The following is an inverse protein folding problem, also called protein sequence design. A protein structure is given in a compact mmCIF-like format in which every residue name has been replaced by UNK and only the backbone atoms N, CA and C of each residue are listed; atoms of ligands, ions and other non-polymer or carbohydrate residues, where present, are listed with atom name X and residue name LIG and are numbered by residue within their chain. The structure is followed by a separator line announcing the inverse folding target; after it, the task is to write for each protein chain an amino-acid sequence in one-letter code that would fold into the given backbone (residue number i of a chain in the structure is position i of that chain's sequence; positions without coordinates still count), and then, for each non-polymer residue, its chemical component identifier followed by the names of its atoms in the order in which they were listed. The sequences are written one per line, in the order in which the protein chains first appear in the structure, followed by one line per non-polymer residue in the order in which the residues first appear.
data_IF_594313869621
#
_entry.id   IF_594313869621
#
_cell.length_a   1.000
_cell.length_b   1.000
_cell.length_c   1.000
_cell.angle_alpha   90.00
_cell.angle_beta   90.00
_cell.angle_gamma   90.00
#
_symmetry.space_group_name_H-M   'P 1'
#
loop_
_entity.id
_entity.type
_entity.pdbx_description
1 polymer ?
#
# COMPACT_ATOMS: atom_id res chain seq x y z
N UNK A 1 -54.08 -4.10 50.13
CA UNK A 1 -55.08 -2.71 49.29
C UNK A 1 -55.54 -2.82 48.36
N UNK A 2 -56.60 -3.25 47.72
CA UNK A 2 -56.74 -3.43 46.11
C UNK A 2 -56.76 -1.61 45.76
N UNK A 3 -56.58 -1.48 44.16
CA UNK A 3 -57.10 -1.33 43.17
C UNK A 3 -56.71 -1.24 41.78
N UNK A 4 -57.29 -2.20 40.89
CA UNK A 4 -57.38 -2.04 39.36
C UNK A 4 -58.07 -1.03 38.73
N UNK A 5 -57.17 -0.48 37.90
CA UNK A 5 -58.41 0.18 36.63
C UNK A 5 -57.71 0.11 35.20
N UNK A 6 -58.32 -0.12 34.75
CA UNK A 6 -58.48 -0.43 33.09
C UNK A 6 -57.93 0.99 32.62
N UNK A 7 -57.82 1.62 31.53
CA UNK A 7 -58.68 1.87 30.24
C UNK A 7 -57.42 1.56 28.97
N UNK A 8 -58.28 0.89 27.67
CA UNK A 8 -57.37 1.01 26.94
C UNK A 8 -58.09 2.34 25.91
N UNK A 9 -57.11 3.10 25.34
CA UNK A 9 -57.38 3.92 24.27
C UNK A 9 -56.33 3.99 23.28
N UNK A 10 -56.62 3.05 22.09
CA UNK A 10 -56.47 3.53 20.99
C UNK A 10 -55.82 4.41 20.21
N UNK A 11 -54.69 4.90 20.11
CA UNK A 11 -54.49 6.10 19.50
C UNK A 11 -53.48 5.85 18.47
N UNK A 12 -54.09 5.54 16.98
CA UNK A 12 -53.47 5.09 15.95
C UNK A 12 -53.09 6.85 15.24
N UNK A 13 -51.63 6.93 15.58
CA UNK A 13 -50.97 7.44 14.86
C UNK A 13 -50.82 6.89 13.44
N UNK A 14 -50.59 7.92 12.29
CA UNK A 14 -50.40 7.20 11.03
C UNK A 14 -48.75 7.62 11.05
N UNK A 15 -48.39 6.08 10.94
CA UNK A 15 -46.26 6.55 10.63
C UNK A 15 -46.19 6.86 9.24
N UNK A 16 -45.93 7.85 9.57
CA UNK A 16 -44.99 8.31 8.25
C UNK A 16 -43.84 7.05 8.36
N UNK A 17 -43.35 6.41 7.43
CA UNK A 17 -42.46 5.40 7.70
C UNK A 17 -42.37 5.90 5.84
N UNK A 18 -41.32 7.16 6.21
CA UNK A 18 -41.24 8.01 4.95
C UNK A 18 -39.49 6.66 4.26
N UNK A 19 -40.09 5.52 4.07
CA UNK A 19 -39.04 4.88 3.45
C UNK A 19 -38.18 5.31 2.00
N UNK A 20 -37.11 6.28 2.71
CA UNK A 20 -36.53 6.25 1.55
C UNK A 20 -35.22 5.62 1.90
N UNK A 21 -35.34 4.30 1.16
CA UNK A 21 -33.99 3.09 1.06
C UNK A 21 -33.50 3.67 0.15
N UNK A 22 -32.44 4.32 0.72
CA UNK A 22 -31.45 4.54 0.16
C UNK A 22 -30.69 3.65 0.00
N UNK A 23 -30.52 2.46 -0.49
CA UNK A 23 -29.40 1.62 -0.07
C UNK A 23 -28.20 2.25 -0.01
N UNK A 24 -27.68 2.75 1.28
CA UNK A 24 -26.18 2.57 1.52
C UNK A 24 -25.44 1.68 0.68
N UNK A 25 -24.64 1.31 -0.53
CA UNK A 25 -23.90 0.73 -1.37
C UNK A 25 -22.54 0.14 -0.10
N UNK A 26 -23.37 -0.97 0.46
CA UNK A 26 -22.65 -1.82 1.86
C UNK A 26 -20.86 -1.84 1.07
N UNK A 27 -21.30 -2.06 -0.02
CA UNK A 27 -19.90 -2.77 -0.35
C UNK A 27 -18.75 -1.36 -0.83
N UNK A 28 -19.15 -0.41 -1.55
CA UNK A 28 -18.86 1.02 -1.51
C UNK A 28 -18.01 1.81 -0.34
N UNK A 29 -18.38 1.47 0.60
CA UNK A 29 -17.90 1.94 2.08
C UNK A 29 -16.86 0.97 2.28
N UNK A 30 -16.76 -0.18 2.41
CA UNK A 30 -15.89 -1.78 2.34
C UNK A 30 -14.85 -1.12 1.72
N UNK A 31 -14.84 -1.01 -0.06
CA UNK A 31 -14.07 -0.29 -1.11
C UNK A 31 -13.36 0.49 -0.65
N UNK A 32 -14.07 1.62 0.02
CA UNK A 32 -13.36 2.64 0.23
C UNK A 32 -12.73 2.80 1.10
N UNK A 33 -12.78 1.83 2.43
CA UNK A 33 -12.05 1.95 3.50
C UNK A 33 -10.69 1.14 3.28
N UNK A 34 -10.69 -0.07 2.32
CA UNK A 34 -9.57 -0.73 2.12
C UNK A 34 -8.45 0.18 1.30
N UNK A 35 -9.12 0.52 0.51
CA UNK A 35 -8.46 1.69 -0.26
C UNK A 35 -7.45 2.72 0.49
N UNK A 36 -7.87 3.38 1.42
CA UNK A 36 -7.48 4.26 2.34
C UNK A 36 -6.49 3.90 3.22
N UNK A 37 -6.42 2.41 3.50
CA UNK A 37 -5.49 1.19 3.99
C UNK A 37 -4.33 1.05 3.37
N UNK A 38 -5.28 0.80 1.62
CA UNK A 38 -4.12 0.25 0.65
C UNK A 38 -3.07 1.75 0.79
N UNK A 39 -3.68 2.82 0.53
CA UNK A 39 -2.91 4.12 0.34
C UNK A 39 -1.84 4.41 0.96
N UNK A 40 -2.25 3.80 2.72
CA UNK A 40 -1.80 4.42 3.92
C UNK A 40 -0.39 3.47 3.88
N UNK A 41 -0.73 2.51 3.40
CA UNK A 41 0.84 1.53 3.07
C UNK A 41 1.83 1.76 2.28
N UNK A 42 1.18 2.25 1.18
CA UNK A 42 1.73 2.99 -0.16
C UNK A 42 2.61 4.13 0.66
N UNK A 43 2.18 4.98 1.30
CA UNK A 43 2.59 5.89 1.93
C UNK A 43 3.79 6.09 2.94
N UNK A 44 3.63 4.50 3.86
CA UNK A 44 4.75 3.94 4.66
C UNK A 44 5.67 3.36 3.75
N UNK A 45 5.01 2.59 2.39
CA UNK A 45 6.71 2.49 1.83
C UNK A 45 7.35 3.24 1.04
N UNK A 46 7.04 4.52 0.19
CA UNK A 46 7.45 5.77 0.07
C UNK A 46 8.36 6.03 1.04
N UNK A 47 7.84 6.17 2.26
CA UNK A 47 8.87 6.91 3.76
C UNK A 47 9.85 6.18 4.06
N UNK A 48 9.74 4.60 3.84
CA UNK A 48 10.93 3.63 3.89
C UNK A 48 11.84 3.44 2.96
N UNK A 49 11.22 3.60 1.83
CA UNK A 49 12.68 4.28 0.38
C UNK A 49 13.21 5.38 0.58
N UNK A 50 12.67 6.62 1.02
CA UNK A 50 13.02 7.85 1.22
C UNK A 50 14.41 7.76 2.02
N UNK A 51 13.54 6.66 3.34
CA UNK A 51 14.30 7.23 4.81
C UNK A 51 15.96 5.79 4.13
N UNK A 52 15.75 5.05 3.40
CA UNK A 52 16.99 4.03 3.30
C UNK A 52 17.66 4.96 2.57
N UNK A 53 17.52 5.59 1.58
CA UNK A 53 18.21 6.66 0.99
C UNK A 53 19.16 7.83 1.45
N UNK A 54 18.39 8.36 2.34
CA UNK A 54 19.04 8.88 3.20
C UNK A 54 19.85 8.89 4.07
N UNK A 55 19.87 7.02 4.44
CA UNK A 55 21.25 6.44 4.92
C UNK A 55 22.14 6.23 4.16
N UNK A 56 21.79 5.88 3.01
CA UNK A 56 22.82 5.67 1.97
C UNK A 56 23.83 7.25 1.15
N UNK A 57 22.88 8.14 1.43
CA UNK A 57 23.36 8.83 0.44
C UNK A 57 24.51 9.68 1.91
N UNK A 58 24.14 9.29 3.38
CA UNK A 58 25.36 9.94 4.36
C UNK A 58 26.52 8.71 4.28
N UNK A 59 26.18 7.82 3.62
CA UNK A 59 27.16 6.42 3.60
C UNK A 59 26.80 5.58 5.10
N UNK A 60 25.86 5.36 5.11
CA UNK A 60 25.47 5.04 6.91
C UNK A 60 25.16 3.69 6.69
N UNK A 61 25.63 2.63 5.96
CA UNK A 61 25.39 1.44 5.20
C UNK A 61 24.89 0.55 6.49
N UNK A 62 25.43 0.37 7.52
CA UNK A 62 25.37 -0.16 8.88
C UNK A 62 23.86 -0.74 9.28
N UNK A 63 22.79 0.65 8.95
CA UNK A 63 21.65 0.27 8.77
C UNK A 63 20.74 -0.21 7.86
N UNK A 64 21.44 -0.67 6.73
CA UNK A 64 20.62 -1.58 5.28
C UNK A 64 19.83 -2.80 6.03
N UNK A 65 20.21 -3.84 7.05
CA UNK A 65 19.65 -4.55 7.82
C UNK A 65 17.91 -4.16 8.21
N UNK A 66 18.44 -2.81 8.71
CA UNK A 66 16.86 -2.11 9.43
C UNK A 66 16.26 -1.80 8.54
N UNK A 67 16.37 -1.32 7.88
CA UNK A 67 15.55 -0.30 6.78
C UNK A 67 15.52 -1.48 5.67
N UNK A 68 16.27 -2.41 5.11
CA UNK A 68 15.52 -3.94 4.12
C UNK A 68 14.42 -4.62 5.34
N UNK A 69 14.83 -4.60 6.68
CA UNK A 69 13.52 -5.23 7.08
C UNK A 69 12.35 -4.40 7.76
N UNK A 70 12.36 -3.07 7.75
CA UNK A 70 10.86 -2.09 7.67
C UNK A 70 10.46 -2.53 6.35
N UNK A 71 11.28 -2.44 5.01
CA UNK A 71 10.89 -2.71 3.43
C UNK A 71 9.77 -3.85 3.84
N UNK A 72 10.44 -4.90 4.21
CA UNK A 72 9.85 -6.32 3.79
C UNK A 72 8.69 -6.72 4.77
N UNK A 73 8.83 -5.78 5.88
CA UNK A 73 7.55 -5.84 6.79
C UNK A 73 6.38 -4.82 6.12
N UNK A 74 6.54 -3.99 5.32
CA UNK A 74 5.76 -3.01 4.73
C UNK A 74 4.62 -3.55 3.41
N UNK A 75 5.71 -4.50 2.73
CA UNK A 75 5.88 -5.38 1.29
C UNK A 75 4.39 -6.54 2.05
N UNK A 76 5.01 -7.23 3.31
CA UNK A 76 3.93 -8.01 3.49
C UNK A 76 2.60 -7.42 4.43
N UNK A 77 2.60 -6.41 4.58
CA UNK A 77 1.00 -5.94 5.11
C UNK A 77 -0.28 -4.96 4.01
N UNK A 78 1.03 -5.30 3.14
CA UNK A 78 1.00 -4.19 1.40
C UNK A 78 -0.12 -5.87 1.00
N UNK A 79 0.42 -6.60 0.57
CA UNK A 79 0.11 -8.19 0.51
C UNK A 79 -1.52 -8.33 0.92
N UNK A 80 -1.74 -8.03 2.10
CA UNK A 80 -2.44 -8.25 2.99
C UNK A 80 -3.86 -7.53 2.52
N UNK A 81 -3.53 -5.88 2.48
CA UNK A 81 -4.03 -4.67 1.66
C UNK A 81 -5.30 -4.90 0.63
N UNK A 82 -3.88 -6.04 -0.53
CA UNK A 82 -4.43 -5.82 -1.96
C UNK A 82 -5.10 -6.97 -1.67
N UNK A 83 -5.11 -8.05 -1.04
CA UNK A 83 -6.32 -9.01 -1.05
C UNK A 83 -7.57 -8.27 -0.54
N UNK A 84 -7.61 -7.53 0.36
CA UNK A 84 -8.93 -7.17 1.36
C UNK A 84 -9.16 -5.99 0.19
N UNK A 85 -8.95 -5.64 -0.35
CA UNK A 85 -9.25 -4.63 -1.24
C UNK A 85 -9.59 -5.47 -2.68
N UNK A 86 -8.88 -6.54 -3.29
CA UNK A 86 -9.66 -7.25 -5.01
C UNK A 86 -10.67 -8.06 -4.07
N UNK A 87 -11.29 -8.24 -2.56
CA UNK A 87 -12.10 -9.07 -2.33
C UNK A 87 -13.63 -7.62 -2.48
N UNK A 88 -13.13 -6.43 -1.59
CA UNK A 88 -14.34 -5.68 -1.48
C UNK A 88 -15.15 -5.20 -3.13
N UNK A 89 -13.59 -4.77 -3.86
CA UNK A 89 -13.84 -4.11 -5.35
C UNK A 89 -14.77 -5.22 -6.12
N UNK A 90 -14.26 -6.67 -5.69
CA UNK A 90 -15.27 -7.41 -6.43
C UNK A 90 -16.69 -7.64 -5.68
N UNK A 91 -17.37 -7.12 -4.80
CA UNK A 91 -18.35 -7.32 -4.14
C UNK A 91 -19.01 -5.94 -4.52
N UNK A 92 -18.44 -5.20 -4.86
CA UNK A 92 -18.47 -3.91 -5.51
C UNK A 92 -19.14 -4.32 -7.03
N UNK A 93 -17.98 -4.57 -7.79
CA UNK A 93 -18.26 -4.83 -8.91
C UNK A 93 -19.62 -6.24 -9.41
N UNK A 94 -19.59 -6.96 -8.59
CA UNK A 94 -21.23 -7.61 -8.54
C UNK A 94 -21.98 -6.79 -8.22
N UNK A 95 -22.34 -6.12 -7.31
CA UNK A 95 -23.29 -5.10 -6.70
C UNK A 95 -23.74 -4.08 -7.82
N UNK A 96 -22.91 -3.73 -8.71
CA UNK A 96 -22.88 -2.62 -9.59
C UNK A 96 -23.06 -2.54 -11.03
N UNK A 97 -22.86 -4.12 -11.02
CA UNK A 97 -23.06 -5.12 -12.45
C UNK A 97 -21.91 -4.54 -13.87
N UNK A 98 -20.48 -4.67 -12.90
CA UNK A 98 -19.67 -4.25 -13.81
C UNK A 98 -18.73 -6.06 -14.27
N UNK A 99 -18.87 -6.48 -15.13
CA UNK A 99 -18.11 -7.90 -15.81
C UNK A 99 -16.83 -8.03 -15.77
N UNK A 100 -16.60 -9.19 -15.34
CA UNK A 100 -15.18 -9.70 -15.06
C UNK A 100 -14.11 -8.72 -14.14
N UNK A 101 -13.10 -8.74 -14.32
CA UNK A 101 -12.05 -8.31 -13.31
C UNK A 101 -12.18 -6.72 -13.36
N UNK A 102 -12.53 -6.05 -12.32
CA UNK A 102 -12.60 -4.52 -11.85
C UNK A 102 -11.46 -4.19 -12.03
N UNK A 103 -11.41 -2.98 -12.52
CA UNK A 103 -10.30 -1.66 -12.21
C UNK A 103 -11.61 -0.65 -11.50
N UNK A 104 -10.51 -0.13 -10.80
CA UNK A 104 -11.15 1.74 -9.95
C UNK A 104 -11.67 2.76 -11.23
N UNK A 105 -11.25 2.19 -12.34
CA UNK A 105 -11.75 3.15 -13.17
C UNK A 105 -13.20 2.79 -13.62
N UNK A 106 -13.40 1.33 -14.07
CA UNK A 106 -14.54 1.07 -14.17
C UNK A 106 -15.42 1.03 -13.40
N UNK A 107 -15.15 0.48 -12.07
CA UNK A 107 -15.90 0.96 -10.68
C UNK A 107 -16.30 2.16 -10.31
N UNK A 108 -15.90 3.05 -10.71
CA UNK A 108 -15.86 4.71 -10.64
C UNK A 108 -17.19 5.11 -11.63
N UNK A 109 -16.78 4.47 -12.96
CA UNK A 109 -17.75 4.66 -14.15
C UNK A 109 -19.34 4.11 -13.74
N UNK A 110 -19.05 3.11 -13.54
CA UNK A 110 -20.54 1.91 -12.50
C UNK A 110 -21.07 2.38 -11.51
N UNK A 111 -20.46 3.48 -10.79
CA UNK A 111 -20.98 4.59 -9.55
C UNK A 111 -22.44 4.55 -9.58
N UNK A 112 -23.55 4.21 -8.95
CA UNK A 112 -24.59 5.06 -8.85
C UNK A 112 -24.45 6.52 -8.38
N UNK A 113 -25.69 7.18 -9.08
CA UNK A 113 -25.95 8.76 -8.59
C UNK A 113 -25.36 8.82 -7.07
N UNK A 114 -24.51 9.87 -6.80
CA UNK A 114 -24.28 10.03 -5.32
C UNK A 114 -22.50 10.32 -5.88
N UNK A 115 -21.81 10.06 -4.17
CA UNK A 115 -20.35 10.78 -4.30
C UNK A 115 -19.19 10.06 -4.66
N UNK A 116 -19.89 8.33 -4.92
CA UNK A 116 -18.85 7.04 -5.08
C UNK A 116 -18.02 7.38 -5.74
N UNK A 117 -18.68 7.59 -7.18
CA UNK A 117 -17.80 7.89 -8.66
C UNK A 117 -16.65 8.81 -8.38
N UNK A 118 -16.67 9.91 -8.07
CA UNK A 118 -15.62 10.88 -7.40
C UNK A 118 -15.14 10.26 -6.62
N UNK A 119 -15.35 10.03 -5.17
CA UNK A 119 -14.13 9.84 -4.01
C UNK A 119 -13.89 8.54 -4.88
N UNK A 120 -13.66 7.48 -5.13
CA UNK A 120 -13.05 6.42 -6.18
C UNK A 120 -12.11 7.26 -6.97
N UNK A 121 -12.81 8.10 -7.65
CA UNK A 121 -11.34 8.85 -8.72
C UNK A 121 -10.42 9.34 -8.04
N UNK A 122 -10.76 9.96 -6.96
CA UNK A 122 -10.17 10.73 -5.95
C UNK A 122 -9.03 9.63 -5.16
N UNK A 123 -9.17 8.34 -5.08
CA UNK A 123 -8.01 7.99 -4.59
C UNK A 123 -7.47 7.09 -5.73
N UNK A 124 -8.07 7.08 -6.54
CA UNK A 124 -7.24 6.39 -7.98
C UNK A 124 -6.39 7.47 -8.12
N UNK A 125 -6.16 9.18 -7.72
CA UNK A 125 -5.18 10.01 -8.20
C UNK A 125 -4.78 10.48 -7.15
N UNK A 126 -4.34 9.92 -5.84
CA UNK A 126 -3.52 10.07 -4.87
C UNK A 126 -2.78 8.83 -4.83
N UNK A 127 -3.04 7.98 -4.57
CA UNK A 127 -2.50 6.13 -5.22
C UNK A 127 -1.74 6.52 -6.27
N UNK A 128 -2.21 7.08 -7.35
CA UNK A 128 -1.26 6.81 -8.86
C UNK A 128 0.01 7.49 -8.52
N UNK A 129 -0.08 8.64 -8.04
CA UNK A 129 0.91 9.74 -7.92
C UNK A 129 1.84 9.17 -6.93
N UNK A 130 1.22 8.97 -5.93
CA UNK A 130 2.23 7.87 -4.79
C UNK A 130 2.83 6.31 -5.18
N UNK A 131 2.69 6.08 -6.63
CA UNK A 131 2.89 4.75 -7.49
C UNK A 131 4.48 5.66 -7.82
N UNK A 132 4.09 6.50 -8.68
CA UNK A 132 5.00 7.40 -9.23
C UNK A 132 6.00 7.83 -8.59
N UNK A 133 6.26 8.34 -7.06
CA UNK A 133 7.19 8.60 -5.64
C UNK A 133 7.52 7.24 -5.58
N UNK A 134 7.07 6.31 -5.29
CA UNK A 134 7.61 4.99 -5.06
C UNK A 134 8.52 4.45 -5.91
N UNK A 135 8.01 4.52 -7.39
CA UNK A 135 8.53 4.05 -8.48
C UNK A 135 9.95 5.13 -8.23
N UNK A 136 9.83 6.47 -8.44
CA UNK A 136 10.95 7.30 -8.47
C UNK A 136 12.37 7.18 -7.09
N UNK A 137 11.61 6.55 -6.02
CA UNK A 137 12.35 6.11 -5.09
C UNK A 137 13.27 4.91 -5.24
N UNK A 138 12.26 3.71 -5.68
CA UNK A 138 13.20 2.15 -6.02
C UNK A 138 14.58 2.99 -6.86
N UNK A 139 14.22 3.60 -8.02
CA UNK A 139 15.08 3.95 -8.96
C UNK A 139 16.67 4.48 -7.62
N UNK A 140 16.09 5.22 -7.34
CA UNK A 140 17.17 6.23 -6.20
C UNK A 140 17.89 5.30 -5.99
N UNK A 141 17.01 4.39 -4.47
CA UNK A 141 17.89 3.32 -3.83
C UNK A 141 18.68 2.46 -4.64
N UNK A 142 18.00 2.01 -5.98
CA UNK A 142 19.15 1.21 -6.81
C UNK A 142 20.06 1.14 -7.15
N UNK A 143 20.19 2.39 -7.78
CA UNK A 143 21.02 3.09 -7.88
C UNK A 143 22.49 3.27 -7.01
N UNK A 144 22.19 3.97 -5.64
CA UNK A 144 22.94 4.09 -4.75
C UNK A 144 23.33 3.02 -4.45
N UNK A 145 22.70 1.75 -3.87
CA UNK A 145 23.07 0.51 -3.75
C UNK A 145 23.62 0.03 -4.37
N UNK A 146 23.51 0.11 -6.01
CA UNK A 146 25.05 -0.23 -6.95
C UNK A 146 26.14 0.27 -7.04
N UNK A 147 26.16 1.60 -6.70
CA UNK A 147 27.40 2.37 -6.13
C UNK A 147 28.11 2.29 -5.09
N UNK A 148 27.42 1.57 -4.03
CA UNK A 148 27.80 0.94 -2.82
C UNK A 148 28.20 -0.14 -2.66
N UNK A 149 27.80 -1.02 -3.77
CA UNK A 149 28.53 -2.49 -3.79
C UNK A 149 29.85 -2.46 -4.82
N UNK A 150 29.86 -1.44 -5.30
CA UNK A 150 30.89 -1.25 -6.52
C UNK A 150 32.25 -0.65 -5.06
N UNK A 151 31.54 0.05 -4.58
CA UNK A 151 32.74 0.76 -3.58
C UNK A 151 32.73 -0.21 -2.58
N UNK A 152 32.40 -1.32 -1.99
CA UNK A 152 32.73 -2.68 -1.69
C UNK A 152 33.48 -3.13 -2.32
N UNK A 153 33.45 -3.68 -3.44
CA UNK A 153 34.22 -4.57 -4.44
C UNK A 153 35.87 -3.71 -4.47
N UNK A 154 35.59 -3.00 -4.45
CA UNK A 154 36.69 -1.99 -4.99
C UNK A 154 38.03 -2.33 -3.58
N UNK A 155 37.00 -2.45 -2.56
CA UNK A 155 37.33 -2.53 -1.04
C UNK A 155 37.99 -3.94 -0.85
N UNK A 156 37.68 -4.83 -1.34
CA UNK A 156 37.83 -6.08 -1.38
C UNK A 156 38.73 -6.27 -2.16
N UNK A 157 39.28 -5.81 -3.49
CA UNK A 157 40.35 -6.09 -4.31
C UNK A 157 41.45 -5.38 -3.69
N UNK A 158 41.50 -4.34 -2.78
CA UNK A 158 42.80 -3.77 -1.95
C UNK A 158 43.51 -4.22 -1.03
N UNK A 159 42.10 -4.80 -0.32
CA UNK A 159 42.62 -6.14 0.62
C UNK A 159 42.98 -7.03 0.36
N UNK A 160 42.55 -8.06 -0.80
CA UNK A 160 43.28 -9.07 -1.45
C UNK A 160 44.87 -8.70 -2.04
N UNK A 161 45.36 -7.37 -2.24
CA UNK A 161 46.39 -6.91 -2.44
C UNK A 161 47.14 -6.79 -1.16
N UNK A 162 46.53 -6.41 0.02
CA UNK A 162 47.41 -6.52 1.37
C UNK A 162 47.90 -7.16 1.88
N UNK A 163 49.22 -7.51 2.14
CA UNK A 163 49.96 -8.20 3.30
C UNK A 163 49.37 -7.85 4.95
N UNK A 164 48.42 -7.16 5.17
CA UNK A 164 48.28 -7.13 6.49
C UNK A 164 46.63 -7.74 6.90
N UNK A 165 46.54 -8.68 7.79
CA UNK A 165 45.27 -9.30 8.30
C UNK A 165 44.18 -8.26 8.00
N UNK A 166 43.13 -7.82 6.88
CA UNK A 166 42.42 -7.19 6.82
C UNK A 166 41.08 -7.56 7.97
N UNK A 167 39.99 -6.83 7.74
CA UNK A 167 38.78 -7.62 8.30
C UNK A 167 37.80 -7.85 7.17
N UNK A 168 38.31 -8.92 6.79
CA UNK A 168 37.80 -8.89 5.48
C UNK A 168 36.25 -9.63 5.89
N UNK A 169 36.05 -10.08 6.79
CA UNK A 169 34.30 -10.61 7.69
C UNK A 169 33.40 -8.85 7.37
N UNK A 170 34.21 -8.16 8.00
CA UNK A 170 33.45 -7.00 8.08
C UNK A 170 32.44 -6.54 6.21
N UNK A 171 33.82 -6.56 5.35
CA UNK A 171 33.73 -5.87 4.24
C UNK A 171 32.28 -7.30 3.52
N UNK A 172 32.69 -8.26 3.86
CA UNK A 172 31.83 -9.32 2.76
C UNK A 172 30.64 -9.10 3.81
N UNK A 173 30.43 -8.49 4.73
CA UNK A 173 28.85 -8.47 5.33
C UNK A 173 28.33 -7.59 5.35
N UNK A 174 29.17 -6.61 4.81
CA UNK A 174 28.63 -5.17 4.01
C UNK A 174 28.16 -5.37 2.71
N UNK A 175 29.24 -6.05 1.79
CA UNK A 175 28.66 -6.59 0.63
C UNK A 175 27.17 -7.29 0.48
N UNK A 176 27.30 -8.18 1.34
CA UNK A 176 26.14 -9.17 1.64
C UNK A 176 24.58 -8.50 2.23
N UNK A 177 24.59 -7.47 3.00
CA UNK A 177 23.50 -6.49 3.36
C UNK A 177 23.38 -5.67 1.79
N UNK A 178 24.42 -5.17 1.60
CA UNK A 178 23.39 -4.31 0.40
C UNK A 178 23.52 -5.15 -0.95
N UNK A 179 23.55 -6.17 -0.95
CA UNK A 179 23.08 -6.62 -2.30
C UNK A 179 21.92 -7.64 -2.05
N UNK A 180 21.52 -8.13 -0.42
CA UNK A 180 19.82 -8.63 -0.15
C UNK A 180 19.23 -6.89 -0.03
N UNK A 181 19.89 -5.61 0.43
CA UNK A 181 19.11 -4.66 0.24
C UNK A 181 18.45 -4.05 -0.84
N UNK A 182 19.59 -4.41 -1.83
CA UNK A 182 18.89 -4.26 -3.30
C UNK A 182 17.98 -4.79 -3.79
N UNK A 183 18.14 -6.40 -3.60
CA UNK A 183 16.71 -7.58 -3.89
C UNK A 183 15.51 -7.01 -3.19
N UNK A 184 15.68 -6.37 -1.65
CA UNK A 184 14.50 -5.80 -1.19
C UNK A 184 13.94 -4.75 -2.19
N UNK A 185 14.66 -3.34 -2.25
CA UNK A 185 14.30 -2.70 -3.18
C UNK A 185 13.44 -3.10 -4.77
N UNK A 186 14.39 -4.22 -4.99
CA UNK A 186 14.09 -4.30 -6.49
C UNK A 186 12.01 -5.18 -6.60
N UNK A 187 11.77 -5.57 -5.31
CA UNK A 187 10.86 -6.40 -4.99
C UNK A 187 9.89 -5.38 -4.64
N UNK A 188 9.92 -3.86 -4.50
CA UNK A 188 8.94 -2.79 -3.80
C UNK A 188 8.02 -2.29 -5.02
N UNK A 189 8.35 -2.81 -5.98
CA UNK A 189 7.15 -2.31 -7.42
C UNK A 189 6.02 -3.06 -6.69
N UNK A 190 4.78 -2.27 -7.41
CA UNK A 190 3.35 -2.54 -7.11
C UNK A 190 2.25 -2.74 -8.02
N UNK A 191 2.95 -4.10 -9.10
CA UNK A 191 1.86 -3.86 -10.47
C UNK A 191 0.61 -4.43 -10.16
N UNK A 192 0.37 -5.12 -8.95
CA UNK A 192 -1.01 -5.16 -8.67
C UNK A 192 -1.86 -4.33 -8.46
N UNK A 193 -1.28 -3.20 -8.10
CA UNK A 193 -2.10 -2.00 -7.65
C UNK A 193 -2.19 -0.76 -8.73
N UNK A 194 -0.78 -0.85 -9.66
CA UNK A 194 -1.09 0.06 -10.64
C UNK A 194 -2.11 -0.63 -11.75
N UNK A 195 -2.18 -2.04 -11.52
CA UNK A 195 -3.25 -2.86 -12.91
C UNK A 195 -4.86 -2.10 -12.48
N UNK A 196 -4.91 -2.62 -10.99
CA UNK A 196 -6.07 -1.86 -10.58
C UNK A 196 -6.50 -0.68 -10.11
N UNK A 197 -5.50 0.39 -10.55
CA UNK A 197 -6.04 1.49 -10.61
C UNK A 197 -5.96 2.16 -12.20
N UNK A 198 -5.83 0.90 -12.99
CA UNK A 198 -6.05 1.23 -14.28
C UNK A 198 -5.05 1.84 -15.06
N UNK A 199 -3.67 1.90 -14.81
CA UNK A 199 -2.17 2.52 -15.37
C UNK A 199 -1.30 1.04 -15.63
N UNK A 200 -1.73 1.30 -16.68
CA UNK A 200 -1.07 -0.03 -17.38
C UNK A 200 0.07 0.58 -18.24
N UNK A 201 1.46 -0.01 -18.18
CA UNK A 201 2.87 0.40 -18.36
C UNK A 201 3.11 1.14 -19.56
#
# INVERSE_FOLDING_TARGET
MYCHAKDGADFASPRRQNSIVIGEPLGADGLSATLWRERRQLELLNFRLETQLLHLGTGKTQWLTFTSADLEAVLEKLRFETLARNVEAAAVAAEWGVPGEPDLQRLAAAAPEGIWGELLLDHRRDMSLLLQHIQSAIEANREALKSALEGVARDLDAVASSPEPADELSILARQANAAHALAVVENCGQPLVAEFLGATE
#
